data_IF_965376577299
#
_entry.id   IF_965376577299
#
_cell.length_a   1.000
_cell.length_b   1.000
_cell.length_c   1.000
_cell.angle_alpha   90.00
_cell.angle_beta   90.00
_cell.angle_gamma   90.00
#
_symmetry.space_group_name_H-M   'P 1'
#
loop_
_entity.id
_entity.type
_entity.pdbx_description
1 polymer ?
#
# COMPACT_ATOMS: atom_id res chain seq x y z
N UNK A 1 -49.76 -10.63 47.58
CA UNK A 1 -49.81 -10.38 45.82
C UNK A 1 -49.15 -9.63 45.07
N UNK A 2 -48.87 -7.79 46.23
CA UNK A 2 -48.08 -6.96 45.15
C UNK A 2 -46.73 -6.72 44.74
N UNK A 3 -46.20 -8.07 46.12
CA UNK A 3 -44.71 -8.35 45.74
C UNK A 3 -44.61 -8.88 45.05
N UNK A 4 -45.44 -10.22 44.24
CA UNK A 4 -45.10 -11.39 43.38
C UNK A 4 -45.54 -10.33 42.20
N UNK A 5 -46.51 -9.16 41.66
CA UNK A 5 -46.65 -8.51 40.30
C UNK A 5 -45.77 -7.56 40.39
N UNK A 6 -44.70 -6.56 41.47
CA UNK A 6 -43.67 -6.11 40.80
C UNK A 6 -42.59 -6.78 40.51
N UNK A 7 -42.26 -8.18 40.88
CA UNK A 7 -41.42 -9.09 40.65
C UNK A 7 -41.26 -9.57 39.02
N UNK A 8 -42.60 -9.43 38.91
CA UNK A 8 -43.20 -10.75 37.33
C UNK A 8 -43.15 -9.42 36.67
N UNK A 9 -43.19 -7.76 36.69
CA UNK A 9 -43.29 -6.31 36.12
C UNK A 9 -41.50 -6.38 36.10
N UNK A 10 -40.92 -6.40 36.94
CA UNK A 10 -39.22 -6.10 36.96
C UNK A 10 -38.37 -7.34 35.97
N UNK A 11 -38.85 -8.76 35.68
CA UNK A 11 -38.52 -9.70 34.92
C UNK A 11 -39.31 -8.89 33.84
N UNK A 12 -40.06 -8.82 33.32
CA UNK A 12 -41.09 -8.39 31.98
C UNK A 12 -40.03 -7.26 31.63
N UNK A 13 -39.33 -6.35 31.94
CA UNK A 13 -38.89 -4.98 31.72
C UNK A 13 -37.54 -5.40 31.55
N UNK A 14 -36.78 -6.45 31.84
CA UNK A 14 -35.24 -6.78 31.59
C UNK A 14 -35.56 -8.14 30.15
N UNK A 15 -36.66 -8.41 29.66
CA UNK A 15 -36.83 -9.25 28.32
C UNK A 15 -36.45 -7.91 27.08
N UNK A 16 -36.47 -7.12 27.32
CA UNK A 16 -36.66 -6.93 26.22
C UNK A 16 -35.37 -5.85 25.80
N UNK A 17 -34.08 -6.39 26.23
CA UNK A 17 -32.60 -5.87 25.31
C UNK A 17 -32.93 -6.88 23.83
N UNK A 18 -33.27 -6.65 22.96
CA UNK A 18 -33.29 -6.97 22.14
C UNK A 18 -32.08 -6.16 21.13
N UNK A 19 -30.73 -6.90 21.42
CA UNK A 19 -29.29 -6.47 20.98
C UNK A 19 -29.82 -6.54 19.33
N UNK A 20 -30.20 -5.20 18.79
CA UNK A 20 -30.16 -5.27 17.26
C UNK A 20 -28.94 -5.22 16.89
N UNK A 21 -28.56 -6.65 16.21
CA UNK A 21 -27.39 -6.32 15.49
C UNK A 21 -27.73 -5.02 14.04
N UNK A 22 -26.66 -3.95 14.17
CA UNK A 22 -26.54 -3.21 12.71
C UNK A 22 -25.57 -4.42 11.81
N UNK A 23 -26.45 -4.54 11.04
CA UNK A 23 -26.08 -5.69 9.54
C UNK A 23 -24.25 -4.37 9.19
N UNK A 24 -23.56 -5.04 9.65
CA UNK A 24 -22.77 -4.38 9.36
C UNK A 24 -22.83 -4.26 7.66
N UNK A 25 -22.31 -2.67 7.41
CA UNK A 25 -22.47 -2.06 5.90
C UNK A 25 -20.93 -2.70 4.89
N UNK A 26 -21.05 -3.54 4.40
CA UNK A 26 -19.79 -4.04 3.73
C UNK A 26 -19.85 -3.22 2.64
N UNK A 27 -18.46 -2.03 2.79
CA UNK A 27 -18.46 -0.67 2.19
C UNK A 27 -17.34 -1.32 0.98
N UNK A 28 -16.87 -2.83 0.72
CA UNK A 28 -16.34 -2.79 -0.23
C UNK A 28 -16.23 -4.44 -1.17
N UNK A 29 -17.54 -4.26 -1.25
CA UNK A 29 -18.13 -5.76 -1.74
C UNK A 29 -17.45 -6.61 -2.44
N UNK A 30 -16.83 -5.93 -3.52
CA UNK A 30 -15.57 -6.39 -4.99
C UNK A 30 -14.70 -6.86 -4.27
N UNK A 31 -14.52 -6.10 -3.13
CA UNK A 31 -12.53 -6.27 -2.61
C UNK A 31 -12.38 -7.75 -1.82
N UNK A 32 -11.69 -8.36 -1.63
CA UNK A 32 -10.89 -9.39 -0.57
C UNK A 32 -10.34 -8.70 0.73
N UNK A 33 -9.68 -7.81 0.63
CA UNK A 33 -9.67 -6.71 1.81
C UNK A 33 -9.30 -5.67 1.35
N UNK A 34 -9.92 -4.63 2.45
CA UNK A 34 -9.89 -3.46 2.49
C UNK A 34 -10.27 -2.66 3.66
N UNK A 35 -9.20 -1.04 3.75
CA UNK A 35 -9.25 -0.46 5.30
C UNK A 35 -9.86 1.21 4.88
N UNK A 36 -10.40 1.48 5.56
CA UNK A 36 -11.02 3.46 5.47
C UNK A 36 -10.46 3.26 7.30
N UNK A 37 -9.32 4.51 6.49
CA UNK A 37 -8.86 5.26 7.43
C UNK A 37 -9.08 6.93 7.62
N UNK A 38 -9.66 7.53 8.40
CA UNK A 38 -9.47 8.87 8.93
C UNK A 38 -7.94 9.52 8.62
N UNK A 39 -8.01 10.70 7.61
CA UNK A 39 -6.32 10.53 7.34
C UNK A 39 -5.95 11.57 7.90
N UNK A 40 -7.15 12.52 9.02
CA UNK A 40 -5.63 13.77 9.89
C UNK A 40 -5.41 13.07 11.09
N UNK A 41 -6.58 11.23 11.58
CA UNK A 41 -6.03 10.86 12.68
C UNK A 41 -5.52 9.91 12.89
N UNK A 42 -5.49 9.31 11.66
CA UNK A 42 -5.04 7.51 11.76
C UNK A 42 -6.05 6.74 11.79
N UNK A 43 -7.24 7.08 12.36
CA UNK A 43 -8.33 6.29 13.11
C UNK A 43 -8.73 5.47 12.05
N UNK A 44 -9.18 4.10 12.69
CA UNK A 44 -9.82 3.09 11.28
C UNK A 44 -11.09 3.49 12.27
N UNK A 45 -11.85 3.87 10.59
CA UNK A 45 -12.77 3.81 10.37
C UNK A 45 -13.91 2.19 10.30
N UNK A 46 -13.36 1.73 9.45
CA UNK A 46 -14.20 0.13 8.83
C UNK A 46 -12.49 -0.19 8.47
N UNK A 47 -12.74 -2.13 8.55
CA UNK A 47 -11.97 -2.80 7.78
C UNK A 47 -12.98 -3.98 7.58
N UNK A 48 -12.14 -4.47 6.54
CA UNK A 48 -12.32 -5.88 6.17
C UNK A 48 -11.41 -6.48 5.64
N UNK A 49 -11.00 -7.42 6.49
CA UNK A 49 -9.50 -8.96 6.22
C UNK A 49 -8.43 -7.33 6.15
N UNK A 50 -8.24 -6.63 6.79
CA UNK A 50 -7.33 -5.61 6.95
C UNK A 50 -5.94 -6.30 6.76
N UNK A 51 -6.10 -7.48 7.62
CA UNK A 51 -4.44 -8.09 7.83
C UNK A 51 -4.22 -9.42 6.76
N UNK A 52 -5.12 -9.83 6.07
CA UNK A 52 -5.12 -11.02 5.31
C UNK A 52 -3.49 -10.24 4.46
N UNK A 53 -2.84 -11.50 4.18
CA UNK A 53 -1.42 -11.19 3.19
C UNK A 53 -1.80 -11.22 1.74
N UNK A 54 -1.69 -10.51 0.84
CA UNK A 54 -2.18 -10.17 -0.08
C UNK A 54 -1.34 -9.79 -1.05
N UNK A 55 -0.83 -9.87 -2.14
CA UNK A 55 0.03 -9.63 -3.56
C UNK A 55 -0.51 -8.19 -3.53
N UNK A 56 -0.01 -6.72 -3.78
CA UNK A 56 -0.55 -5.44 -3.69
C UNK A 56 0.09 -5.27 -4.81
N UNK A 57 0.36 -5.77 -5.86
CA UNK A 57 0.55 -5.63 -7.38
C UNK A 57 1.54 -4.31 -6.94
N UNK A 58 1.35 -3.21 -8.52
CA UNK A 58 2.09 -2.26 -8.68
C UNK A 58 2.13 -1.00 -7.24
N UNK A 59 1.15 -1.48 -6.16
CA UNK A 59 1.27 -0.59 -5.30
C UNK A 59 2.57 -1.10 -4.34
N UNK A 60 3.32 -2.45 -4.34
CA UNK A 60 4.65 -2.49 -4.41
C UNK A 60 5.82 -1.24 -4.86
N UNK A 61 5.37 -0.96 -5.89
CA UNK A 61 6.34 0.61 -5.92
C UNK A 61 6.10 1.88 -5.03
N UNK A 62 4.98 1.76 -3.94
CA UNK A 62 4.89 2.97 -3.62
C UNK A 62 6.38 2.97 -2.23
N UNK A 63 6.87 1.60 -2.23
CA UNK A 63 7.98 1.13 -1.50
C UNK A 63 9.65 1.75 -2.34
N UNK A 64 9.17 1.43 -3.05
CA UNK A 64 10.10 2.05 -4.17
C UNK A 64 10.93 3.02 -4.35
N UNK A 65 9.96 3.76 -4.35
CA UNK A 65 9.94 5.01 -4.44
C UNK A 65 10.24 5.85 -3.09
N UNK A 66 9.76 4.94 -2.46
CA UNK A 66 9.98 5.60 -0.69
C UNK A 66 11.69 5.44 -0.99
N UNK A 67 12.05 4.39 -1.20
CA UNK A 67 13.83 4.04 -0.80
C UNK A 67 14.44 4.97 -1.45
N UNK A 68 14.26 5.27 -2.64
CA UNK A 68 14.63 6.29 -3.79
C UNK A 68 14.82 7.81 -3.25
N UNK A 69 13.81 8.71 -2.76
CA UNK A 69 13.33 9.50 -2.17
C UNK A 69 14.40 9.30 -0.73
N UNK A 70 14.04 8.88 0.13
CA UNK A 70 15.35 8.77 1.67
C UNK A 70 16.71 8.18 0.81
N UNK A 71 17.18 7.71 -0.27
CA UNK A 71 18.47 7.70 -0.52
C UNK A 71 18.66 9.52 -0.77
N UNK A 72 18.06 10.06 -1.49
CA UNK A 72 18.16 11.74 -1.97
C UNK A 72 18.22 12.21 -0.66
N UNK A 73 17.37 11.95 0.16
CA UNK A 73 17.44 13.00 1.43
C UNK A 73 18.78 12.32 2.51
N UNK A 74 19.05 11.17 2.27
CA UNK A 74 20.46 10.96 2.90
C UNK A 74 22.14 11.40 1.85
N UNK A 75 21.70 12.02 0.76
CA UNK A 75 22.46 12.49 -0.29
C UNK A 75 23.62 11.22 -0.79
N UNK A 76 23.25 9.90 -0.78
CA UNK A 76 23.67 8.69 -1.53
C UNK A 76 23.26 8.69 -2.97
N UNK A 77 22.03 9.60 -3.20
CA UNK A 77 21.59 9.72 -4.59
C UNK A 77 21.31 11.30 -4.93
N UNK A 78 21.05 11.62 -6.28
CA UNK A 78 20.21 13.12 -6.36
C UNK A 78 19.59 12.76 -7.63
N UNK A 79 18.78 13.84 -7.89
CA UNK A 79 17.60 13.86 -8.63
C UNK A 79 18.32 14.05 -10.42
N UNK A 80 19.26 14.57 -10.35
CA UNK A 80 19.84 15.08 -11.79
C UNK A 80 20.67 14.22 -11.99
N UNK A 81 21.18 12.76 -11.36
CA UNK A 81 22.09 11.96 -11.41
C UNK A 81 21.66 11.13 -12.64
N UNK A 82 22.46 10.87 -13.50
CA UNK A 82 22.45 9.90 -14.59
C UNK A 82 22.87 8.09 -14.06
N UNK A 83 21.53 7.67 -14.79
CA UNK A 83 21.90 6.30 -14.41
C UNK A 83 21.71 5.33 -15.92
N UNK A 84 22.65 4.22 -15.81
CA UNK A 84 23.02 3.38 -17.10
C UNK A 84 21.83 2.67 -16.99
N UNK A 85 21.04 1.80 -17.79
CA UNK A 85 20.24 1.04 -17.58
C UNK A 85 20.80 -0.20 -18.22
N UNK A 86 20.71 -1.64 -16.93
CA UNK A 86 20.68 -2.92 -17.27
C UNK A 86 20.34 -3.32 -18.52
N UNK A 87 21.23 -4.55 -19.01
CA UNK A 87 20.33 -5.36 -19.76
C UNK A 87 18.78 -6.03 -18.66
N UNK A 88 18.98 -6.72 -17.74
CA UNK A 88 17.98 -7.12 -16.63
C UNK A 88 16.67 -6.31 -16.74
N UNK A 89 17.01 -4.74 -16.61
CA UNK A 89 15.99 -3.63 -16.83
C UNK A 89 14.71 -3.83 -18.40
N UNK A 90 16.30 -3.56 -18.89
CA UNK A 90 15.28 -3.20 -20.41
C UNK A 90 14.54 -4.79 -20.83
N UNK A 91 14.78 -5.84 -20.00
CA UNK A 91 13.76 -6.83 -20.40
C UNK A 91 12.93 -7.35 -19.57
N UNK A 92 12.69 -6.39 -18.27
CA UNK A 92 11.60 -6.39 -17.81
C UNK A 92 10.53 -6.44 -18.65
N UNK A 93 8.83 -7.65 -17.84
CA UNK A 93 7.54 -7.36 -18.92
C UNK A 93 6.86 -6.41 -18.12
N UNK A 94 5.61 -6.25 -18.80
CA UNK A 94 4.38 -5.54 -17.89
C UNK A 94 4.15 -4.07 -18.33
N UNK A 95 4.01 -3.28 -17.48
CA UNK A 95 4.55 -1.64 -18.13
C UNK A 95 5.90 -1.63 -17.82
N UNK A 96 6.24 -0.65 -19.00
CA UNK A 96 7.41 -0.10 -19.26
C UNK A 96 7.16 1.25 -19.99
N UNK A 97 8.45 2.26 -19.55
CA UNK A 97 8.83 3.10 -20.11
C UNK A 97 9.53 2.90 -21.28
N UNK A 98 10.13 1.76 -21.78
CA UNK A 98 10.97 1.16 -22.90
C UNK A 98 11.91 1.33 -23.07
N UNK A 99 12.88 0.90 -21.56
CA UNK A 99 14.22 1.44 -21.63
C UNK A 99 14.96 0.61 -22.50
N UNK A 100 15.86 0.73 -23.49
CA UNK A 100 17.24 0.13 -24.11
C UNK A 100 18.56 -0.02 -22.96
N UNK A 101 18.81 -1.32 -22.96
CA UNK A 101 20.23 -1.61 -22.59
C UNK A 101 21.33 -0.16 -23.03
N UNK A 102 21.91 0.14 -21.65
CA UNK A 102 22.89 1.12 -21.64
C UNK A 102 22.87 2.22 -22.11
N UNK A 103 21.34 2.55 -22.50
CA UNK A 103 20.56 4.23 -22.21
C UNK A 103 20.77 4.80 -20.84
N UNK A 104 20.99 6.11 -20.89
CA UNK A 104 20.84 6.42 -19.30
C UNK A 104 20.22 7.85 -19.65
N UNK A 105 19.25 7.80 -18.06
CA UNK A 105 18.37 8.74 -17.50
C UNK A 105 18.56 9.44 -16.47
N UNK A 106 18.12 10.35 -16.11
CA UNK A 106 18.05 10.70 -15.07
C UNK A 106 17.23 10.03 -14.40
N UNK A 107 17.74 10.34 -12.78
CA UNK A 107 16.80 9.94 -11.42
C UNK A 107 15.36 10.19 -11.53
N UNK A 108 15.22 11.52 -11.88
CA UNK A 108 14.12 12.67 -11.53
C UNK A 108 13.41 11.32 -12.74
N UNK A 109 13.47 11.65 -14.03
CA UNK A 109 12.80 11.15 -15.37
C UNK A 109 12.05 9.55 -15.34
N UNK A 110 13.25 8.85 -14.49
CA UNK A 110 12.98 7.48 -14.33
C UNK A 110 11.87 7.63 -12.89
N UNK A 111 12.21 8.35 -12.06
CA UNK A 111 11.20 8.13 -10.58
C UNK A 111 9.62 8.85 -11.16
N UNK A 112 9.33 9.31 -12.24
CA UNK A 112 8.05 9.98 -13.19
C UNK A 112 7.84 8.82 -13.88
N UNK A 113 8.61 8.04 -14.59
CA UNK A 113 7.93 6.57 -15.28
C UNK A 113 7.66 5.40 -14.02
N UNK A 114 7.81 5.47 -12.96
CA UNK A 114 8.05 4.84 -12.19
C UNK A 114 5.95 5.23 -11.29
N UNK A 115 5.93 6.74 -11.16
CA UNK A 115 5.10 6.82 -10.53
C UNK A 115 3.80 7.26 -11.57
N UNK A 116 4.01 7.67 -12.70
CA UNK A 116 2.99 7.89 -13.89
C UNK A 116 2.26 6.79 -14.77
N UNK A 117 3.71 6.17 -14.65
CA UNK A 117 3.71 4.61 -15.81
C UNK A 117 3.91 3.47 -14.89
N UNK A 118 3.76 3.71 -14.20
CA UNK A 118 4.23 2.10 -13.20
C UNK A 118 5.26 1.40 -13.68
N UNK A 119 6.09 1.88 -14.05
CA UNK A 119 7.81 1.25 -15.20
C UNK A 119 8.05 0.23 -14.94
N UNK A 120 8.12 -0.89 -14.80
CA UNK A 120 8.80 -2.26 -14.05
C UNK A 120 10.37 -2.05 -14.91
N UNK A 121 10.53 -2.05 -15.72
CA UNK A 121 11.88 -1.41 -16.10
C UNK A 121 12.89 -0.62 -15.31
N UNK A 122 12.20 0.22 -14.86
CA UNK A 122 13.01 1.63 -13.97
C UNK A 122 13.08 0.76 -12.69
N UNK A 123 12.40 -0.07 -12.37
CA UNK A 123 12.26 -0.25 -10.72
C UNK A 123 13.46 -1.55 -10.98
N UNK A 124 13.50 -1.91 -11.34
CA UNK A 124 15.02 -3.00 -11.65
C UNK A 124 16.84 -2.68 -11.90
N UNK A 125 17.00 -1.30 -12.23
CA UNK A 125 18.03 -0.48 -12.31
C UNK A 125 18.65 -1.02 -11.38
N UNK A 126 19.55 -1.37 -11.38
CA UNK A 126 20.97 -2.12 -10.62
C UNK A 126 21.69 -1.05 -10.63
N UNK A 127 21.97 0.03 -9.78
CA UNK A 127 23.06 0.64 -9.41
C UNK A 127 24.26 -0.10 -9.56
N UNK A 128 24.57 0.22 -10.33
CA UNK A 128 26.33 -0.77 -11.02
C UNK A 128 27.81 0.23 -9.83
N UNK A 129 27.25 1.00 -8.78
CA UNK A 129 28.51 1.95 -8.00
C UNK A 129 27.86 1.71 -6.48
N UNK A 130 28.86 0.76 -5.51
CA UNK A 130 28.81 0.37 -4.52
C UNK A 130 28.57 1.11 -3.47
N UNK A 131 27.19 1.70 -3.36
CA UNK A 131 26.66 2.56 -2.47
C UNK A 131 25.53 2.14 -1.57
N UNK A 132 24.59 1.14 -2.10
CA UNK A 132 23.37 0.50 -1.54
C UNK A 132 23.69 -1.11 -1.54
N UNK A 133 24.14 -1.80 -0.33
CA UNK A 133 24.97 -2.85 -0.25
C UNK A 133 23.52 -4.04 -0.15
N UNK A 134 22.90 -3.35 -0.06
CA UNK A 134 21.54 -4.56 -0.50
C UNK A 134 20.37 -4.80 -1.43
N UNK A 135 20.79 -5.59 -1.98
CA UNK A 135 19.42 -6.32 -3.28
C UNK A 135 18.18 -5.74 -3.16
N UNK A 136 17.47 -4.54 -3.40
CA UNK A 136 15.99 -4.44 -3.23
C UNK A 136 15.38 -5.80 -4.24
N UNK A 137 15.24 -6.99 -4.23
CA UNK A 137 14.02 -7.90 -5.06
C UNK A 137 13.00 -7.61 -4.24
N UNK A 138 12.18 -7.01 -4.73
CA UNK A 138 10.77 -7.24 -4.42
C UNK A 138 10.26 -8.05 -5.11
#
# INVERSE_FOLDING_TARGET
MKLKIKFMLFIMFFSVITVVKADEVDLAKNAKSAILIEASTGEIMWEKNAHEKLAPASMTKMMSMLLVVESIDKGNLKWDQMITVSENASKMGGSQILLETGEQMSVEDLFKGVAVGSANDVVVIKKQSQVIGEEITI
#
